data_IF_791831380873
#
_entry.id   IF_791831380873
#
_cell.length_a   1.000
_cell.length_b   1.000
_cell.length_c   1.000
_cell.angle_alpha   90.00
_cell.angle_beta   90.00
_cell.angle_gamma   90.00
#
_symmetry.space_group_name_H-M   'P 1'
#
loop_
_entity.id
_entity.type
_entity.pdbx_description
1 polymer ?
#
# COMPACT_ATOMS: atom_id res chain seq x y z
N UNK A 1 19.55 -1.47 -10.56
CA UNK A 1 17.63 -2.83 -10.80
C UNK A 1 16.70 -2.07 -11.49
N UNK A 2 16.32 -1.53 -10.55
CA UNK A 2 15.11 -0.42 -10.46
C UNK A 2 14.73 -0.05 -11.55
N UNK A 3 15.58 0.46 -12.40
CA UNK A 3 15.44 1.44 -13.40
C UNK A 3 15.04 0.41 -14.66
N UNK A 4 15.66 -0.54 -14.91
CA UNK A 4 15.20 -1.08 -16.16
C UNK A 4 13.55 -1.68 -16.21
N UNK A 5 13.29 -2.34 -14.77
CA UNK A 5 12.07 -2.54 -14.39
C UNK A 5 10.66 -1.29 -15.07
N UNK A 6 11.49 -0.43 -13.94
CA UNK A 6 10.64 0.77 -14.33
C UNK A 6 10.28 1.45 -16.07
N UNK A 7 11.44 0.82 -16.84
CA UNK A 7 11.22 1.46 -18.14
C UNK A 7 10.20 0.46 -19.24
N UNK A 8 10.67 -1.28 -18.49
CA UNK A 8 10.22 -2.12 -18.93
C UNK A 8 8.57 -1.86 -18.59
N UNK A 9 8.09 -1.85 -17.82
CA UNK A 9 6.86 -1.25 -17.07
C UNK A 9 6.37 0.37 -17.86
N UNK A 10 7.10 1.36 -18.27
CA UNK A 10 6.71 2.08 -19.04
C UNK A 10 6.13 1.58 -20.89
N UNK A 11 7.04 1.03 -21.31
CA UNK A 11 6.96 0.19 -22.53
C UNK A 11 5.75 -0.46 -22.25
N UNK A 12 5.01 -1.24 -21.60
CA UNK A 12 4.25 -2.04 -21.75
C UNK A 12 2.76 -1.30 -21.32
N UNK A 13 2.90 0.27 -20.38
CA UNK A 13 1.94 1.24 -20.42
C UNK A 13 1.18 1.94 -21.68
N UNK A 14 2.64 1.95 -22.76
CA UNK A 14 2.71 2.44 -23.76
C UNK A 14 2.17 1.03 -24.48
N UNK A 15 2.11 0.52 -24.70
CA UNK A 15 1.58 -0.88 -25.65
C UNK A 15 0.31 -1.42 -25.17
N UNK A 16 -0.28 -0.87 -23.89
CA UNK A 16 -1.87 -0.81 -23.96
C UNK A 16 -2.06 0.30 -24.58
N UNK A 17 -2.00 1.33 -24.36
CA UNK A 17 -2.49 2.60 -25.05
C UNK A 17 -2.75 2.10 -26.77
N UNK A 18 -2.18 0.97 -27.62
CA UNK A 18 -2.43 0.61 -28.54
C UNK A 18 -3.36 -0.51 -28.99
N UNK A 19 -3.64 -1.13 -27.99
CA UNK A 19 -4.51 -2.81 -27.96
C UNK A 19 -5.35 -2.27 -27.39
N UNK A 20 -6.75 -3.14 -28.19
CA UNK A 20 -8.28 -3.25 -27.92
C UNK A 20 -8.42 -4.45 -27.83
N UNK A 21 -7.49 -5.58 -27.93
CA UNK A 21 -8.06 -7.11 -27.47
C UNK A 21 -8.15 -7.51 -25.87
N UNK A 22 -8.60 -7.84 -25.68
CA UNK A 22 -8.88 -8.21 -24.21
C UNK A 22 -7.99 -9.15 -23.78
N UNK A 23 -7.26 -10.16 -24.35
CA UNK A 23 -6.50 -11.16 -23.78
C UNK A 23 -5.09 -10.52 -23.98
N UNK A 24 -4.48 -9.59 -24.90
CA UNK A 24 -4.07 -8.96 -25.01
C UNK A 24 -3.67 -7.93 -24.13
N UNK A 25 -4.39 -6.82 -23.40
CA UNK A 25 -4.92 -6.17 -22.60
C UNK A 25 -4.86 -7.28 -21.03
N UNK A 26 -5.15 -8.07 -21.19
CA UNK A 26 -5.00 -8.86 -19.58
C UNK A 26 -3.38 -9.29 -19.24
N UNK A 27 -2.60 -9.80 -20.69
CA UNK A 27 -1.34 -10.25 -20.46
C UNK A 27 -0.51 -9.64 -20.08
N UNK A 28 -0.46 -8.05 -20.83
CA UNK A 28 0.57 -7.12 -20.60
C UNK A 28 0.13 -6.42 -19.55
N UNK A 29 -1.20 -6.60 -18.95
CA UNK A 29 -1.21 -5.60 -17.60
C UNK A 29 -1.00 -6.63 -16.69
N UNK A 30 -0.97 -7.87 -16.69
CA UNK A 30 -0.33 -8.94 -15.68
C UNK A 30 1.01 -8.50 -15.72
N UNK A 31 1.97 -8.48 -17.12
CA UNK A 31 3.28 -8.38 -16.90
C UNK A 31 3.50 -6.70 -16.11
N UNK A 32 2.81 -5.85 -16.36
CA UNK A 32 2.91 -4.34 -16.01
C UNK A 32 2.62 -4.64 -14.53
N UNK A 33 2.29 -5.43 -13.64
CA UNK A 33 1.96 -5.08 -12.24
C UNK A 33 3.24 -6.58 -11.60
N UNK A 34 3.99 -7.28 -12.53
CA UNK A 34 5.03 -8.06 -12.53
C UNK A 34 6.81 -6.91 -12.32
N UNK A 35 6.61 -6.24 -13.19
CA UNK A 35 7.45 -5.53 -13.45
C UNK A 35 7.72 -4.05 -12.30
N UNK A 36 6.55 -4.15 -12.17
CA UNK A 36 6.50 -2.91 -11.18
C UNK A 36 6.71 -3.39 -9.82
N UNK A 37 6.43 -4.57 -9.28
CA UNK A 37 6.48 -5.08 -7.76
C UNK A 37 7.79 -4.87 -7.55
N UNK A 38 8.94 -5.00 -8.46
CA UNK A 38 10.31 -4.83 -8.25
C UNK A 38 10.78 -3.60 -7.63
N UNK A 39 9.88 -2.36 -7.85
CA UNK A 39 10.09 -0.83 -7.36
C UNK A 39 10.36 -0.85 -6.08
N UNK A 40 9.55 -1.15 -5.14
CA UNK A 40 9.24 -0.85 -3.84
C UNK A 40 10.73 -1.32 -2.97
N UNK A 41 10.70 -2.23 -3.20
CA UNK A 41 12.31 -2.46 -2.63
C UNK A 41 13.55 -2.22 -2.67
N UNK A 42 13.53 -2.07 -3.88
CA UNK A 42 14.84 -1.54 -4.53
C UNK A 42 14.84 0.23 -3.94
N UNK A 43 13.42 0.95 -3.88
CA UNK A 43 13.18 2.01 -3.53
C UNK A 43 13.87 2.31 -1.67
N UNK A 44 13.45 1.13 -1.22
CA UNK A 44 13.42 0.89 0.54
C UNK A 44 15.39 0.60 0.61
N UNK A 45 15.88 -0.40 -0.63
CA UNK A 45 17.27 -0.45 -0.46
C UNK A 45 18.18 1.06 -0.18
N UNK A 46 17.84 1.72 -1.35
CA UNK A 46 18.67 3.00 -1.63
C UNK A 46 18.18 3.98 0.10
N UNK A 47 16.83 4.10 0.55
CA UNK A 47 16.82 5.08 1.26
C UNK A 47 17.96 4.51 2.23
N UNK A 48 18.16 3.19 2.55
CA UNK A 48 18.63 2.41 3.38
C UNK A 48 20.58 2.74 3.11
N UNK A 49 20.88 2.74 2.33
CA UNK A 49 22.60 3.45 2.09
C UNK A 49 22.41 5.09 1.61
N UNK A 50 21.44 5.25 1.93
CA UNK A 50 21.54 6.92 1.75
C UNK A 50 21.53 7.71 3.48
N UNK A 51 20.56 6.72 4.02
CA UNK A 51 20.31 7.75 5.27
C UNK A 51 20.30 6.49 6.93
N UNK A 52 21.10 7.87 7.69
CA UNK A 52 21.31 6.42 9.39
C UNK A 52 19.88 6.10 9.08
N UNK A 53 19.90 5.25 10.61
CA UNK A 53 19.00 4.61 11.11
C UNK A 53 17.91 5.13 11.70
N UNK A 54 18.63 6.45 12.61
CA UNK A 54 18.11 7.52 13.66
C UNK A 54 17.09 8.41 11.80
N UNK A 55 17.46 8.67 11.04
CA UNK A 55 16.63 9.53 9.87
C UNK A 55 16.11 8.74 8.81
N UNK A 56 15.96 7.33 8.98
CA UNK A 56 15.57 7.12 7.83
C UNK A 56 14.08 6.82 7.81
N UNK A 57 13.25 6.83 9.10
CA UNK A 57 11.73 6.83 9.29
C UNK A 57 11.29 7.55 8.66
N UNK A 58 11.71 9.07 8.70
CA UNK A 58 11.74 10.75 8.08
C UNK A 58 11.71 10.15 6.72
N UNK A 59 12.49 9.80 6.31
CA UNK A 59 12.41 10.05 4.82
C UNK A 59 12.10 8.69 3.89
N UNK A 60 11.80 7.54 4.75
CA UNK A 60 10.75 6.59 4.42
C UNK A 60 9.29 7.18 3.67
N UNK A 61 9.05 7.54 5.45
CA UNK A 61 7.63 8.08 5.15
C UNK A 61 7.21 9.34 4.13
N UNK A 62 8.43 10.62 3.52
CA UNK A 62 8.54 11.30 2.49
C UNK A 62 8.31 10.52 1.19
N UNK A 63 8.99 9.75 1.11
CA UNK A 63 8.91 8.66 0.24
C UNK A 63 8.04 7.56 -0.27
N UNK A 64 6.89 7.21 1.00
CA UNK A 64 5.56 6.59 1.28
C UNK A 64 4.50 7.40 0.80
N UNK A 65 4.78 8.84 0.76
CA UNK A 65 3.54 10.15 0.64
C UNK A 65 3.57 10.40 -0.70
N UNK A 66 4.43 9.79 -1.38
CA UNK A 66 4.69 9.96 -3.05
C UNK A 66 3.95 9.07 -3.37
N UNK A 67 3.15 7.70 -3.24
CA UNK A 67 2.65 7.07 -3.37
C UNK A 67 0.76 7.41 -3.79
N UNK A 68 0.44 8.32 -2.63
CA UNK A 68 -0.55 9.03 -2.21
C UNK A 68 -0.81 10.31 -3.21
N UNK A 69 0.49 10.90 -3.36
CA UNK A 69 0.41 12.72 -4.02
C UNK A 69 0.10 11.79 -5.52
N UNK A 70 1.13 10.99 -6.07
CA UNK A 70 0.98 9.82 -7.19
C UNK A 70 -0.45 9.70 -7.54
N UNK A 71 -0.70 8.76 -6.77
CA UNK A 71 -2.69 8.37 -6.66
C UNK A 71 -3.09 9.50 -7.49
N UNK A 72 -3.20 10.59 -6.43
CA UNK A 72 -4.15 12.10 -6.38
C UNK A 72 -4.09 12.36 -8.04
N UNK A 73 -2.40 12.71 -8.42
CA UNK A 73 -2.38 13.31 -9.41
C UNK A 73 -2.81 12.44 -10.66
N UNK A 74 -2.09 11.32 -11.20
CA UNK A 74 -3.00 10.42 -11.77
C UNK A 74 -4.68 10.49 -12.08
N UNK A 75 -5.44 10.14 -11.04
CA UNK A 75 -6.99 10.19 -10.99
C UNK A 75 -7.28 11.58 -11.61
N UNK A 76 -6.53 12.84 -11.25
CA UNK A 76 -7.32 14.00 -11.89
C UNK A 76 -6.85 14.34 -13.31
N UNK A 77 -5.14 13.71 -13.72
CA UNK A 77 -4.57 13.80 -15.23
C UNK A 77 -4.90 12.87 -15.78
N UNK A 78 -5.33 11.65 -15.40
CA UNK A 78 -6.04 10.88 -16.50
C UNK A 78 -6.89 10.99 -16.91
N UNK A 79 -8.14 11.08 -15.87
CA UNK A 79 -9.47 11.92 -16.36
C UNK A 79 -9.02 12.94 -17.68
N UNK A 80 -8.71 14.08 -16.97
CA UNK A 80 -8.36 15.24 -18.04
C UNK A 80 -8.22 14.33 -19.70
N UNK A 81 -7.17 13.90 -19.46
CA UNK A 81 -6.40 13.45 -20.97
C UNK A 81 -7.38 12.28 -21.55
N UNK A 82 -8.37 11.16 -20.44
CA UNK A 82 -9.82 10.85 -21.10
C UNK A 82 -10.53 11.39 -21.76
N UNK A 83 -11.00 12.04 -20.89
CA UNK A 83 -11.75 13.14 -21.29
C UNK A 83 -11.94 14.02 -22.66
N UNK A 84 -10.68 14.55 -22.47
CA UNK A 84 -10.21 15.03 -23.58
C UNK A 84 -9.35 14.58 -25.51
N UNK A 85 -9.13 13.17 -25.25
CA UNK A 85 -8.29 12.48 -26.25
C UNK A 85 -9.18 10.99 -26.01
N UNK A 86 -9.64 10.36 -25.42
CA UNK A 86 -10.48 9.37 -25.18
C UNK A 86 -9.62 8.36 -24.03
N UNK A 87 -9.85 6.79 -23.83
CA UNK A 87 -9.51 6.28 -22.56
C UNK A 87 -7.70 5.70 -22.94
N UNK A 88 -7.66 5.51 -24.78
CA UNK A 88 -6.35 5.23 -25.01
C UNK A 88 -5.04 5.95 -24.26
N UNK A 89 -5.50 7.43 -24.87
CA UNK A 89 -4.40 7.97 -24.19
C UNK A 89 -3.95 8.52 -22.97
N UNK A 90 -4.78 7.70 -22.28
CA UNK A 90 -4.62 7.55 -20.15
C UNK A 90 -3.29 6.39 -20.13
N UNK A 91 -3.27 5.37 -20.92
CA UNK A 91 -1.71 4.75 -21.13
C UNK A 91 -0.94 5.34 -21.78
N UNK A 92 -1.33 6.02 -23.18
CA UNK A 92 0.17 6.19 -23.83
C UNK A 92 0.46 7.79 -22.72
N UNK A 93 -0.01 8.61 -22.45
CA UNK A 93 0.29 9.67 -21.61
C UNK A 93 1.52 9.31 -20.52
N UNK A 94 0.74 8.14 -19.31
CA UNK A 94 1.10 7.76 -18.24
C UNK A 94 2.68 6.83 -18.90
N UNK A 95 2.88 6.23 -20.13
CA UNK A 95 3.88 5.31 -20.82
C UNK A 95 4.75 6.28 -21.25
N UNK A 96 5.00 7.70 -21.93
CA UNK A 96 5.42 8.35 -22.06
C UNK A 96 6.11 9.04 -21.04
N UNK A 97 5.14 9.91 -19.72
CA UNK A 97 6.24 10.37 -18.44
C UNK A 97 7.04 9.07 -17.91
N UNK A 98 6.25 8.02 -17.43
CA UNK A 98 7.32 7.04 -17.20
C UNK A 98 8.67 6.83 -17.86
N UNK A 99 8.55 6.82 -19.20
CA UNK A 99 9.83 6.77 -20.03
C UNK A 99 10.72 8.16 -19.80
N UNK A 100 10.28 9.07 -19.78
CA UNK A 100 10.70 10.28 -19.44
C UNK A 100 11.59 10.34 -17.70
N UNK A 101 10.45 10.23 -16.68
CA UNK A 101 10.78 9.93 -15.64
C UNK A 101 11.96 8.89 -15.67
N UNK A 102 11.82 7.55 -16.23
CA UNK A 102 12.78 6.51 -16.36
C UNK A 102 14.28 6.80 -16.66
N UNK A 103 14.56 7.83 -17.22
CA UNK A 103 15.76 8.45 -18.08
C UNK A 103 16.53 9.57 -17.12
N UNK A 104 15.32 10.21 -16.53
CA UNK A 104 15.77 11.03 -15.57
C UNK A 104 16.49 10.57 -14.69
N UNK A 105 15.75 9.68 -13.91
CA UNK A 105 16.34 8.86 -12.80
C UNK A 105 17.41 8.06 -13.21
N UNK A 106 17.64 7.66 -14.27
CA UNK A 106 18.97 6.96 -14.89
C UNK A 106 20.49 7.89 -14.49
N UNK A 107 19.77 9.05 -15.28
CA UNK A 107 21.01 10.04 -15.07
C UNK A 107 21.15 10.43 -13.83
N UNK A 108 20.30 10.80 -12.51
CA UNK A 108 20.55 11.93 -11.96
C UNK A 108 20.92 10.20 -10.28
N UNK A 109 19.63 9.60 -10.43
CA UNK A 109 19.39 8.52 -9.46
C UNK A 109 20.97 7.94 -8.92
N UNK A 110 21.98 7.43 -8.39
CA UNK A 110 22.56 6.52 -8.07
C UNK A 110 22.20 5.81 -6.53
N UNK A 111 22.79 4.87 -6.75
CA UNK A 111 22.35 3.51 -5.49
C UNK A 111 22.94 3.78 -3.96
N UNK A 112 24.56 3.96 -4.39
CA UNK A 112 25.24 4.56 -2.93
C UNK A 112 25.50 6.09 -3.04
N UNK A 113 25.91 6.85 -1.89
CA UNK A 113 26.46 8.07 -1.91
C UNK A 113 28.04 8.07 -2.22
N UNK A 114 28.94 6.66 -2.05
CA UNK A 114 30.41 6.56 -2.37
C UNK A 114 30.61 7.02 -3.99
N UNK A 115 29.44 6.68 -4.88
CA UNK A 115 29.56 6.98 -5.75
C UNK A 115 29.85 8.64 -6.37
N UNK A 116 29.28 9.64 -4.99
CA UNK A 116 29.42 10.83 -5.15
C UNK A 116 30.59 11.35 -4.53
N UNK A 117 31.83 10.41 -4.49
CA UNK A 117 32.91 10.57 -3.10
C UNK A 117 32.62 11.12 -1.57
N UNK A 118 30.95 11.18 -1.52
CA UNK A 118 30.09 11.13 -0.32
C UNK A 118 30.75 9.83 0.97
N UNK A 119 31.08 9.96 2.04
CA UNK A 119 31.22 9.06 3.01
C UNK A 119 29.64 8.12 3.26
N UNK A 120 30.03 6.88 3.27
CA UNK A 120 29.06 5.46 3.58
C UNK A 120 28.77 5.82 4.87
N UNK A 121 27.11 5.78 4.95
CA UNK A 121 26.88 6.41 5.82
C UNK A 121 26.07 4.72 6.77
N UNK A 122 26.60 3.52 6.20
CA UNK A 122 26.80 1.94 7.01
C UNK A 122 27.79 2.10 6.96
N UNK A 123 28.84 2.48 8.05
CA UNK A 123 30.24 1.39 8.15
C UNK A 123 29.52 -0.17 8.42
N UNK A 124 29.27 -0.97 6.86
CA UNK A 124 29.26 -2.34 7.09
C UNK A 124 30.80 -2.69 8.18
N UNK A 125 30.96 -2.93 9.07
CA UNK A 125 32.01 -3.02 10.20
C UNK A 125 31.80 -4.86 9.34
N UNK A 126 33.15 -5.59 8.79
CA UNK A 126 32.99 -7.04 8.76
C UNK A 126 32.99 -7.75 9.51
N UNK A 127 31.75 -8.14 10.12
CA UNK A 127 31.52 -9.49 11.28
C UNK A 127 32.71 -10.33 10.17
N UNK A 128 33.73 -10.73 11.01
CA UNK A 128 34.12 -11.51 11.28
C UNK A 128 33.16 -13.00 11.61
N UNK A 129 31.96 -13.15 11.35
CA UNK A 129 30.90 -13.96 11.76
C UNK A 129 30.95 -14.70 10.47
N UNK A 130 30.90 -16.47 10.79
CA UNK A 130 30.32 -17.20 9.30
C UNK A 130 29.29 -16.46 8.79
N UNK A 131 30.02 -16.16 7.37
CA UNK A 131 28.43 -15.76 6.22
C UNK A 131 28.05 -16.58 5.79
N UNK A 132 27.09 -17.05 6.31
CA UNK A 132 25.92 -17.86 5.54
C UNK A 132 25.49 -17.60 4.66
N UNK A 133 25.15 -17.92 3.38
CA UNK A 133 25.08 -17.96 1.83
C UNK A 133 24.06 -16.95 2.13
N UNK A 134 23.86 -16.01 1.33
CA UNK A 134 22.37 -15.09 0.97
C UNK A 134 21.31 -16.21 1.01
N UNK A 135 21.14 -17.27 0.32
CA UNK A 135 20.29 -18.18 0.46
C UNK A 135 19.59 -18.74 1.89
N UNK A 136 20.93 -19.22 2.68
CA UNK A 136 20.33 -19.63 4.38
C UNK A 136 20.01 -18.51 4.75
N UNK A 137 19.94 -16.88 4.40
CA UNK A 137 19.75 -15.89 5.03
C UNK A 137 18.57 -15.91 5.29
N UNK A 138 17.97 -15.95 3.56
CA UNK A 138 16.53 -15.98 2.98
C UNK A 138 16.01 -17.11 3.50
N UNK A 139 16.23 -18.39 3.70
CA UNK A 139 16.19 -19.68 4.06
C UNK A 139 15.37 -19.20 5.64
N UNK A 140 15.52 -18.93 6.71
CA UNK A 140 16.07 -18.31 7.50
C UNK A 140 14.52 -17.51 7.57
N UNK A 141 14.71 -16.42 7.10
CA UNK A 141 13.34 -15.46 6.85
C UNK A 141 12.08 -16.09 6.90
N UNK A 142 12.06 -17.32 5.74
CA UNK A 142 10.83 -18.06 5.50
C UNK A 142 10.10 -18.77 6.62
N UNK A 143 11.38 -19.02 7.29
CA UNK A 143 11.14 -20.13 7.98
C UNK A 143 10.50 -19.16 9.72
N UNK A 144 10.81 -17.85 9.53
CA UNK A 144 10.56 -16.97 11.01
C UNK A 144 9.07 -16.66 11.27
N UNK A 145 8.12 -17.27 12.24
CA UNK A 145 6.89 -17.50 12.30
C UNK A 145 6.71 -15.78 12.49
N UNK A 146 7.51 -15.01 12.79
CA UNK A 146 6.40 -13.69 12.96
C UNK A 146 6.78 -13.12 11.40
N UNK A 147 7.73 -13.36 10.79
CA UNK A 147 7.11 -12.74 9.25
C UNK A 147 6.10 -12.86 8.74
N UNK A 148 5.64 -14.00 8.81
CA UNK A 148 4.06 -15.01 8.51
C UNK A 148 2.93 -14.12 9.55
N UNK A 149 2.91 -14.08 10.69
CA UNK A 149 2.33 -13.12 11.13
C UNK A 149 2.12 -11.89 11.14
N UNK A 150 3.19 -11.22 10.49
CA UNK A 150 3.29 -9.59 10.09
C UNK A 150 2.38 -10.12 8.71
N UNK A 151 3.24 -10.78 7.58
CA UNK A 151 2.64 -10.70 6.39
C UNK A 151 0.70 -11.19 6.05
N UNK A 152 0.20 -11.83 7.36
CA UNK A 152 -1.24 -12.07 7.26
C UNK A 152 -1.91 -10.70 7.76
N UNK A 153 -0.90 -10.69 9.05
CA UNK A 153 -1.52 -8.63 9.81
C UNK A 153 -1.70 -8.08 8.31
N UNK A 154 -0.74 -8.03 8.04
CA UNK A 154 -0.75 -7.19 6.24
C UNK A 154 -1.81 -7.13 5.38
N UNK A 155 -1.82 -8.41 4.92
CA UNK A 155 -3.06 -9.01 3.97
C UNK A 155 -4.08 -8.20 4.87
N UNK A 156 -4.89 -8.70 5.80
CA UNK A 156 -5.81 -8.51 6.60
C UNK A 156 -6.08 -7.16 6.65
N UNK A 157 -5.24 -6.32 6.73
CA UNK A 157 -5.27 -4.81 6.57
C UNK A 157 -5.12 -4.25 5.58
N UNK A 158 -4.73 -4.84 3.91
CA UNK A 158 -4.93 -4.70 2.75
C UNK A 158 -6.37 -5.21 2.11
N UNK A 159 -6.53 -6.03 3.20
CA UNK A 159 -8.78 -6.39 2.75
C UNK A 159 -9.43 -5.08 3.33
N UNK A 160 -9.01 -4.84 4.27
CA UNK A 160 -10.19 -3.57 4.33
C UNK A 160 -9.90 -2.36 3.68
N UNK A 161 -8.36 -2.06 4.15
CA UNK A 161 -8.10 -1.14 2.71
C UNK A 161 -8.59 -1.02 1.28
N UNK A 162 -8.84 -2.29 0.20
CA UNK A 162 -8.99 -2.07 -0.86
C UNK A 162 -10.54 -2.64 -1.38
N UNK A 163 -11.17 -2.89 -0.05
CA UNK A 163 -12.35 -2.94 0.08
C UNK A 163 -13.11 -1.66 0.47
N UNK A 164 -12.82 -0.43 0.69
CA UNK A 164 -13.40 1.07 1.11
C UNK A 164 -12.42 1.45 -0.84
N UNK A 165 -11.24 0.94 -0.85
CA UNK A 165 -11.53 1.61 -2.30
C UNK A 165 -12.05 0.88 -3.13
N UNK A 166 -12.40 -0.51 -3.64
CA UNK A 166 -13.16 -0.70 -4.77
C UNK A 166 -14.96 -0.89 -4.12
N UNK A 167 -15.23 -0.99 -3.17
CA UNK A 167 -17.01 -0.98 -3.05
C UNK A 167 -17.73 0.53 -2.75
N UNK A 168 -16.44 1.14 -1.34
CA UNK A 168 -16.77 2.02 -0.59
C UNK A 168 -17.68 3.05 -1.56
N UNK A 169 -17.63 3.26 -2.80
CA UNK A 169 -18.37 4.32 -3.69
C UNK A 169 -20.11 3.61 -3.67
N UNK A 170 -20.14 2.53 -4.19
CA UNK A 170 -21.00 1.58 -4.37
C UNK A 170 -21.71 1.39 -3.12
N UNK A 171 -21.33 1.05 -2.17
CA UNK A 171 -21.76 0.75 -0.84
C UNK A 171 -22.68 2.01 -0.24
N UNK A 172 -21.97 3.22 -0.53
CA UNK A 172 -22.90 4.48 -0.31
C UNK A 172 -23.41 4.49 -1.19
N UNK A 173 -23.76 4.74 -2.00
CA UNK A 173 -24.87 5.02 -3.12
C UNK A 173 -25.77 3.24 -3.09
N UNK A 174 -25.70 2.45 -2.79
CA UNK A 174 -27.01 1.28 -2.73
C UNK A 174 -27.62 0.97 -1.24
N UNK A 175 -26.25 1.18 0.21
CA UNK A 175 -26.85 1.20 0.83
C UNK A 175 -27.34 2.60 2.06
N UNK A 176 -26.51 3.07 1.62
CA UNK A 176 -27.14 4.53 2.32
C UNK A 176 -27.50 5.85 1.34
N UNK A 177 -27.77 5.22 0.04
CA UNK A 177 -28.25 6.60 -0.41
C UNK A 177 -28.08 7.53 -1.61
N UNK A 178 -26.94 7.82 -1.38
CA UNK A 178 -25.55 8.86 -1.35
C UNK A 178 -26.02 8.70 -3.13
N UNK A 179 -26.07 9.99 -3.58
CA UNK A 179 -25.37 10.47 -5.52
C UNK A 179 -23.94 10.23 -4.95
N UNK A 180 -23.74 9.84 -6.59
CA UNK A 180 -22.26 9.25 -7.06
C UNK A 180 -20.93 10.17 -6.47
N UNK A 181 -21.61 11.86 -6.83
CA UNK A 181 -20.50 12.77 -6.63
C UNK A 181 -20.07 12.82 -5.21
N UNK A 182 -21.35 12.75 -3.83
CA UNK A 182 -21.42 12.38 -2.80
C UNK A 182 -20.31 11.64 -2.25
N UNK A 183 -20.60 10.18 -2.37
CA UNK A 183 -19.82 8.87 -2.02
C UNK A 183 -18.93 8.89 -2.60
N UNK A 184 -18.39 9.88 -3.70
CA UNK A 184 -16.86 10.00 -4.15
C UNK A 184 -16.09 11.08 -3.67
N UNK A 185 -16.47 11.53 -2.87
CA UNK A 185 -16.57 12.75 -2.05
C UNK A 185 -16.24 12.66 -0.56
N UNK A 186 -16.84 11.90 -0.06
CA UNK A 186 -16.68 11.50 0.83
C UNK A 186 -15.36 10.09 1.20
N UNK A 187 -15.32 9.43 0.15
CA UNK A 187 -14.79 8.39 -0.03
C UNK A 187 -13.30 8.72 -0.78
N UNK A 188 -13.39 10.00 -0.98
CA UNK A 188 -11.77 10.93 -1.76
C UNK A 188 -11.38 11.56 -0.07
N UNK A 189 -12.00 11.85 0.68
CA UNK A 189 -11.46 12.45 1.91
C UNK A 189 -10.24 11.43 2.74
N UNK A 190 -10.38 10.37 2.43
CA UNK A 190 -9.46 8.77 2.96
C UNK A 190 -8.28 9.08 2.31
N UNK A 191 -8.36 9.16 0.77
CA UNK A 191 -7.22 9.64 0.10
C UNK A 191 -6.26 10.79 0.98
N UNK A 192 -6.92 12.03 0.89
CA UNK A 192 -5.91 13.40 1.31
C UNK A 192 -5.89 13.27 2.60
N UNK A 193 -6.82 12.65 3.61
CA UNK A 193 -6.37 12.24 4.83
C UNK A 193 -5.30 10.79 5.14
N UNK A 194 -4.98 10.30 4.59
CA UNK A 194 -4.03 9.27 4.08
C UNK A 194 -1.98 10.01 3.51
N UNK A 195 -2.20 10.96 3.45
CA UNK A 195 -1.28 11.77 2.79
C UNK A 195 -0.72 12.14 4.16
N UNK A 196 -1.33 12.88 4.91
CA UNK A 196 -0.69 13.32 6.23
C UNK A 196 -0.40 12.02 7.19
N UNK A 197 -0.89 11.26 7.46
CA UNK A 197 -0.97 9.78 8.05
C UNK A 197 0.46 9.71 7.88
N UNK A 198 0.69 9.40 6.28
CA UNK A 198 1.89 8.70 5.20
C UNK A 198 3.09 9.58 6.00
N UNK A 199 2.40 10.96 5.55
CA UNK A 199 4.01 11.49 6.08
C UNK A 199 4.16 12.20 7.27
N UNK A 200 3.59 11.98 8.29
CA UNK A 200 3.78 12.43 9.67
C UNK A 200 3.72 10.74 10.36
N UNK A 201 3.55 9.97 9.98
CA UNK A 201 4.06 8.56 10.72
C UNK A 201 5.30 8.28 10.94
N UNK A 202 6.58 8.80 10.08
CA UNK A 202 7.92 8.46 10.59
C UNK A 202 8.09 9.76 11.60
N UNK A 203 7.41 10.29 11.32
CA UNK A 203 8.22 12.25 12.49
C UNK A 203 7.76 11.37 13.95
N UNK A 204 6.34 10.94 13.80
CA UNK A 204 5.50 10.26 14.90
C UNK A 204 6.61 9.21 16.28
N UNK A 205 6.47 8.37 14.97
CA UNK A 205 7.59 6.88 15.43
C UNK A 205 9.19 7.42 16.63
N UNK A 206 9.63 8.60 15.32
CA UNK A 206 11.02 9.29 15.75
C UNK A 206 10.90 9.82 16.69
N UNK A 207 9.60 10.53 16.83
CA UNK A 207 10.23 12.15 17.86
C UNK A 207 9.38 11.88 19.08
N UNK A 208 8.09 11.28 18.95
CA UNK A 208 6.92 11.05 20.09
C UNK A 208 7.06 9.27 20.84
N UNK A 209 7.70 8.54 19.95
CA UNK A 209 7.56 7.26 20.24
C UNK A 209 9.19 6.75 20.45
N UNK A 210 10.37 7.56 20.37
CA UNK A 210 11.46 6.93 20.27
C UNK A 210 12.21 6.25 19.48
N UNK A 211 11.22 5.75 18.23
CA UNK A 211 12.11 4.91 17.18
C UNK A 211 10.65 3.68 17.57
N UNK A 212 10.19 3.77 18.56
CA UNK A 212 9.19 2.07 18.79
C UNK A 212 7.71 2.67 17.65
N UNK A 213 7.72 1.11 17.32
CA UNK A 213 6.72 1.52 16.19
C UNK A 213 5.52 0.95 16.85
N UNK A 214 5.40 -0.13 17.60
CA UNK A 214 4.23 -1.26 18.48
C UNK A 214 3.30 -0.28 18.83
N UNK A 215 3.26 0.68 19.86
CA UNK A 215 2.62 1.22 20.56
C UNK A 215 1.98 2.05 19.41
N UNK A 216 2.04 3.20 18.66
CA UNK A 216 1.74 4.19 17.21
C UNK A 216 1.06 2.85 16.37
N UNK A 217 1.37 1.77 16.18
CA UNK A 217 0.61 1.04 15.30
C UNK A 217 -0.12 0.23 16.07
N UNK A 218 -0.67 0.30 17.56
CA UNK A 218 -1.82 -0.34 18.28
C UNK A 218 -3.27 0.71 18.27
N UNK A 219 -2.56 2.16 18.37
CA UNK A 219 -3.29 3.37 18.31
C UNK A 219 -3.80 3.63 17.07
N UNK A 220 -3.40 3.59 16.28
CA UNK A 220 -4.20 3.36 14.88
C UNK A 220 -4.46 2.23 14.32
N UNK A 221 -3.64 1.28 14.11
CA UNK A 221 -5.03 -0.01 14.33
C UNK A 221 -6.29 0.26 15.02
N UNK A 222 -6.45 0.56 15.95
CA UNK A 222 -7.68 0.86 16.97
C UNK A 222 -8.80 2.06 16.04
N UNK A 223 -7.75 3.08 15.38
CA UNK A 223 -9.10 4.31 14.84
C UNK A 223 -8.70 3.51 13.51
N UNK A 224 -7.93 2.76 13.09
CA UNK A 224 -8.53 1.94 11.60
C UNK A 224 -10.08 1.50 11.85
N UNK A 225 -9.79 0.49 12.61
CA UNK A 225 -10.90 -0.79 12.92
C UNK A 225 -12.39 0.42 13.72
N UNK A 226 -12.35 1.25 14.17
CA UNK A 226 -13.21 1.93 14.60
C UNK A 226 -13.81 2.81 13.39
N UNK A 227 -12.74 3.34 12.53
CA UNK A 227 -13.57 4.27 11.28
C UNK A 227 -13.84 3.17 10.97
N UNK A 228 -13.63 2.01 9.91
CA UNK A 228 -14.30 1.07 9.31
C UNK A 228 -15.40 0.52 9.86
N UNK A 229 -15.48 0.79 11.01
CA UNK A 229 -17.22 0.17 11.59
C UNK A 229 -18.19 1.51 12.02
N UNK A 230 -17.45 2.51 12.10
CA UNK A 230 -18.19 3.76 11.69
C UNK A 230 -19.03 4.02 9.84
N UNK A 231 -17.91 3.95 9.20
CA UNK A 231 -18.24 3.68 8.16
C UNK A 231 -19.51 2.80 7.56
N UNK A 232 -19.21 1.04 8.08
CA UNK A 232 -20.08 0.32 7.73
C UNK A 232 -21.46 0.16 8.43
N UNK A 233 -21.30 0.66 9.90
CA UNK A 233 -22.45 0.35 10.48
C UNK A 233 -23.31 1.70 11.02
N UNK A 234 -22.48 3.12 11.03
CA UNK A 234 -23.08 4.38 11.45
C UNK A 234 -24.32 4.36 10.20
N UNK A 235 -25.27 5.50 10.80
CA UNK A 235 -25.99 5.93 10.28
C UNK A 235 -25.57 6.58 8.54
N UNK A 236 -26.35 6.99 7.63
CA UNK A 236 -26.33 7.57 6.44
C UNK A 236 -26.54 9.14 7.03
N UNK A 237 -25.09 9.41 7.10
CA UNK A 237 -24.80 11.72 7.59
C UNK A 237 -23.70 11.67 6.91
N UNK A 238 -23.81 13.06 6.49
CA UNK A 238 -22.35 13.12 5.18
C UNK A 238 -21.68 13.52 6.20
N UNK A 239 -21.87 13.89 7.25
CA UNK A 239 -20.78 14.27 8.49
C UNK A 239 -20.22 13.41 9.14
N UNK A 240 -20.87 12.36 9.60
CA UNK A 240 -20.12 11.00 10.29
C UNK A 240 -19.32 10.19 8.74
N UNK A 241 -20.07 9.90 7.97
CA UNK A 241 -19.21 9.13 7.13
C UNK A 241 -18.04 9.68 6.54
N UNK A 242 -17.89 11.30 6.37
CA UNK A 242 -16.78 12.10 6.23
C UNK A 242 -15.94 12.03 7.22
N UNK A 243 -16.23 11.76 8.20
CA UNK A 243 -15.49 11.78 9.84
C UNK A 243 -14.16 10.63 9.33
N UNK A 244 -15.31 9.44 9.30
CA UNK A 244 -15.16 8.37 8.91
C UNK A 244 -13.92 8.12 8.29
N UNK A 245 -14.16 8.47 6.90
CA UNK A 245 -13.04 8.51 5.90
C UNK A 245 -11.48 9.21 6.17
N UNK A 246 -11.91 10.13 7.03
CA UNK A 246 -10.56 10.84 7.19
C UNK A 246 -10.12 10.43 8.41
N UNK A 247 -10.93 9.72 9.29
CA UNK A 247 -9.86 8.85 10.41
C UNK A 247 -9.59 7.68 10.21
N UNK A 248 -10.02 7.11 8.96
CA UNK A 248 -9.57 5.89 7.76
C UNK A 248 -8.42 6.08 7.44
N UNK A 249 -8.41 6.83 6.66
CA UNK A 249 -7.13 7.81 5.61
C UNK A 249 -5.90 8.09 6.58
N UNK A 250 -5.99 8.77 7.77
CA UNK A 250 -4.97 8.81 8.96
C UNK A 250 -4.62 7.59 9.08
N UNK A 251 -5.48 6.93 9.49
CA UNK A 251 -5.02 5.69 10.00
C UNK A 251 -4.12 4.72 9.28
N UNK A 252 -4.54 4.89 8.13
CA UNK A 252 -4.36 3.93 6.75
C UNK A 252 -3.25 4.25 6.33
N UNK A 253 -2.41 5.18 6.19
CA UNK A 253 -1.48 6.07 6.11
C UNK A 253 -0.40 5.49 7.05
N UNK A 254 -0.69 5.91 8.53
CA UNK A 254 0.37 5.52 9.47
C UNK A 254 0.59 3.79 9.16
N UNK A 255 -0.46 2.93 9.24
CA UNK A 255 -0.35 1.54 9.24
C UNK A 255 0.42 1.03 7.84
N UNK A 256 0.43 1.99 6.74
CA UNK A 256 0.78 1.47 5.60
C UNK A 256 2.60 1.54 5.93
N UNK A 257 2.76 2.59 6.02
CA UNK A 257 4.25 2.95 6.33
C UNK A 257 4.61 1.90 7.42
N UNK A 258 4.15 1.16 8.92
CA UNK A 258 4.45 0.42 10.01
C UNK A 258 4.46 -0.93 9.63
N UNK A 259 3.24 -1.34 9.17
CA UNK A 259 3.06 -2.67 8.85
C UNK A 259 3.69 -3.46 7.31
N UNK A 260 3.47 -2.49 6.33
CA UNK A 260 3.73 -2.75 5.28
C UNK A 260 5.25 -2.70 4.51
N UNK A 261 6.30 -2.14 5.60
CA UNK A 261 7.29 -1.41 5.66
C UNK A 261 8.26 -1.84 6.79
N UNK A 262 8.39 -0.64 7.99
CA UNK A 262 9.09 -0.59 8.56
C UNK A 262 9.29 -1.66 9.70
N UNK A 263 8.30 -2.35 10.65
CA UNK A 263 8.36 -3.34 11.48
C UNK A 263 8.50 -4.90 10.47
N UNK A 264 8.49 -4.91 9.06
CA UNK A 264 8.79 -5.57 8.47
C UNK A 264 10.72 -5.81 8.39
N UNK A 265 11.06 -4.43 8.37
CA UNK A 265 12.97 -4.28 8.45
C UNK A 265 13.27 -4.28 9.87
N UNK A 266 12.44 -4.09 10.88
CA UNK A 266 12.58 -4.27 12.41
C UNK A 266 12.78 -5.67 13.08
N UNK A 267 12.05 -6.81 12.38
CA UNK A 267 12.02 -7.95 12.51
C UNK A 267 13.08 -9.28 12.13
N UNK A 268 13.70 -8.28 11.17
CA UNK A 268 15.17 -9.74 10.52
C UNK A 268 16.07 -8.53 10.24
N UNK A 269 17.14 -9.27 10.27
CA UNK A 269 18.54 -8.37 9.95
C UNK A 269 18.55 -7.60 8.40
N UNK A 270 19.05 -6.48 8.18
CA UNK A 270 19.05 -5.55 7.42
C UNK A 270 19.28 -5.83 5.76
N UNK A 271 20.17 -6.80 6.13
CA UNK A 271 20.19 -7.76 4.68
C UNK A 271 19.45 -8.93 4.09
N UNK A 272 18.76 -8.95 5.14
CA UNK A 272 17.46 -9.77 4.03
C UNK A 272 16.09 -9.04 4.41
N UNK A 273 15.92 -7.77 4.81
CA UNK A 273 14.86 -6.79 4.46
C UNK A 273 13.89 -7.29 3.50
N UNK A 274 14.62 -7.26 1.99
CA UNK A 274 14.20 -7.11 1.48
C UNK A 274 13.36 -8.37 0.51
N UNK A 275 13.61 -9.56 1.33
CA UNK A 275 13.09 -10.77 1.69
C UNK A 275 11.36 -10.70 2.66
N UNK A 276 11.81 -10.15 3.54
CA UNK A 276 10.48 -9.98 4.54
C UNK A 276 9.82 -8.87 3.52
N UNK A 277 9.92 -7.53 2.89
CA UNK A 277 9.40 -7.40 2.30
C UNK A 277 8.70 -7.87 1.02
N UNK A 278 9.33 -8.65 0.28
CA UNK A 278 8.43 -9.49 -0.77
C UNK A 278 7.60 -10.30 -0.21
N UNK A 279 7.82 -11.05 1.16
CA UNK A 279 6.82 -12.08 1.22
C UNK A 279 5.37 -11.51 2.09
N UNK A 280 6.01 -10.30 2.80
CA UNK A 280 4.91 -9.41 3.28
C UNK A 280 4.05 -8.33 2.12
N UNK A 281 4.80 -7.98 1.14
CA UNK A 281 4.14 -7.75 0.06
C UNK A 281 3.08 -8.54 -0.78
N UNK A 282 3.60 -9.65 -1.08
CA UNK A 282 2.98 -10.75 -1.33
C UNK A 282 1.34 -10.99 -0.89
N UNK A 283 1.79 -11.30 0.49
CA UNK A 283 0.33 -11.45 1.28
C UNK A 283 -0.27 -10.42 1.16
N UNK A 284 0.22 -9.04 1.26
CA UNK A 284 -0.86 -7.94 1.32
C UNK A 284 -1.81 -7.80 -0.05
N UNK A 285 -1.00 -7.84 -1.40
CA UNK A 285 -1.83 -7.94 -2.45
C UNK A 285 -2.59 -9.14 -3.17
N UNK A 286 -2.60 -10.48 -2.52
CA UNK A 286 -3.26 -11.87 -2.68
C UNK A 286 -4.51 -11.70 -1.85
N UNK A 287 -4.15 -11.14 -0.01
CA UNK A 287 -5.57 -10.43 0.66
C UNK A 287 -6.13 -9.13 -0.55
N UNK A 288 -5.79 -8.18 -0.64
CA UNK A 288 -6.15 -7.15 -1.79
C UNK A 288 -7.39 -7.67 -2.87
N UNK A 289 -6.76 -9.07 -3.47
CA UNK A 289 -7.30 -9.61 -4.66
C UNK A 289 -8.50 -10.28 -4.30
N UNK A 290 -8.10 -11.63 -3.25
CA UNK A 290 -9.32 -12.14 -2.68
C UNK A 290 -10.17 -11.16 -2.46
N UNK A 291 -10.38 -10.12 -1.74
CA UNK A 291 -10.74 -8.95 -0.79
C UNK A 291 -12.06 -9.17 -2.46
N UNK A 292 -11.84 -8.58 -3.26
CA UNK A 292 -12.69 -8.08 -4.26
C UNK A 292 -13.19 -9.17 -4.70
N UNK A 293 -12.73 -10.24 -4.78
CA UNK A 293 -13.30 -11.11 -5.26
C UNK A 293 -14.62 -11.83 -4.23
N UNK A 294 -13.99 -11.69 -2.71
CA UNK A 294 -15.02 -12.48 -1.81
C UNK A 294 -16.43 -11.38 -1.56
N UNK A 295 -15.58 -9.86 -1.48
CA UNK A 295 -16.99 -9.15 -1.06
C UNK A 295 -18.12 -9.09 -2.65
N UNK A 296 -17.63 -9.16 -3.40
CA UNK A 296 -18.26 -9.05 -4.84
C UNK A 296 -19.40 -10.49 -4.59
N UNK A 297 -18.97 -11.54 -4.51
CA UNK A 297 -19.80 -12.75 -4.20
C UNK A 297 -20.72 -12.76 -3.22
N UNK A 298 -19.98 -12.24 -1.93
CA UNK A 298 -20.97 -11.53 -1.04
C UNK A 298 -22.01 -10.35 -1.00
N UNK A 299 -21.76 -9.99 -1.57
CA UNK A 299 -22.80 -8.63 -1.68
C UNK A 299 -23.96 -9.03 -3.41
N UNK A 300 -22.97 -9.80 -4.10
CA UNK A 300 -24.38 -10.50 -5.20
C UNK A 300 -25.06 -11.53 -4.41
N UNK A 301 -24.43 -12.68 -3.81
CA UNK A 301 -25.13 -13.36 -2.83
C UNK A 301 -26.46 -12.89 -1.85
N UNK A 302 -25.79 -11.22 -1.27
CA UNK A 302 -26.55 -10.88 -0.47
C UNK A 302 -28.05 -9.69 -1.19
N UNK A 303 -28.07 -9.61 -2.63
CA UNK A 303 -29.28 -9.05 -3.63
C UNK A 303 -30.66 -9.72 -3.78
N UNK A 304 -31.54 -9.00 -3.16
CA UNK A 304 -32.79 -8.68 -3.10
C UNK A 304 -33.30 -8.41 -4.39
N UNK A 305 -34.62 -8.71 -5.11
CA UNK A 305 -35.53 -8.18 -6.06
C UNK A 305 -36.60 -7.78 -5.45
N UNK A 306 -36.65 -6.52 -5.18
CA UNK A 306 -38.36 -5.85 -4.70
C UNK A 306 -39.12 -4.80 -5.70
N UNK A 307 -40.41 -5.27 -5.82
CA UNK A 307 -40.58 -4.43 -7.40
C UNK A 307 -40.06 -3.86 -8.40
N UNK A 308 -38.96 -4.85 -8.72
CA UNK A 308 -38.05 -4.92 -10.49
C UNK A 308 -37.16 -3.96 -9.74
N UNK A 309 -36.93 -3.48 -8.56
CA UNK A 309 -35.55 -2.91 -7.97
C UNK A 309 -34.60 -3.60 -7.41
N UNK A 310 -33.50 -3.80 -7.43
CA UNK A 310 -32.13 -4.69 -7.02
C UNK A 310 -31.97 -3.70 -6.08
N UNK A 311 -32.55 -4.48 -5.00
CA UNK A 311 -31.41 -4.36 -3.44
C UNK A 311 -30.43 -4.79 -3.50
N UNK A 312 -29.53 -4.16 -2.92
CA UNK A 312 -27.89 -4.84 -2.53
C UNK A 312 -28.24 -4.65 -0.52
N UNK A 313 -27.15 -5.89 -0.39
CA UNK A 313 -27.01 -6.18 1.39
C UNK A 313 -25.49 -6.31 1.31
N UNK A 314 -25.14 -5.36 1.79
CA UNK A 314 -23.56 -5.63 2.57
C UNK A 314 -23.52 -5.65 3.87
N UNK A 315 -24.24 -6.14 4.55
CA UNK A 315 -23.81 -6.80 5.94
C UNK A 315 -22.74 -7.78 6.40
N UNK A 316 -22.61 -8.68 5.41
CA UNK A 316 -21.68 -9.77 5.66
C UNK A 316 -20.47 -9.42 4.48
N UNK A 317 -20.58 -8.51 3.54
CA UNK A 317 -19.40 -8.02 2.92
C UNK A 317 -18.77 -6.89 4.33
N UNK A 318 -19.29 -5.94 4.68
CA UNK A 318 -19.06 -5.15 6.03
C UNK A 318 -18.49 -5.80 6.91
N UNK A 319 -19.01 -6.54 7.57
CA UNK A 319 -18.39 -7.76 9.15
C UNK A 319 -17.26 -8.02 8.58
N UNK A 320 -16.94 -8.80 7.33
CA UNK A 320 -15.44 -9.11 6.74
C UNK A 320 -14.57 -7.69 6.71
N UNK A 321 -15.07 -6.10 6.19
CA UNK A 321 -13.95 -5.36 6.37
C UNK A 321 -13.28 -5.42 7.37
N UNK A 322 -14.92 -5.21 8.69
CA UNK A 322 -14.09 -4.80 9.96
C UNK A 322 -13.64 -5.92 10.87
N UNK A 323 -14.17 -7.11 10.13
CA UNK A 323 -13.24 -8.71 10.96
C UNK A 323 -11.77 -8.70 10.88
N UNK A 324 -11.55 -7.95 9.26
CA UNK A 324 -10.26 -7.70 8.85
C UNK A 324 -9.36 -6.76 9.63
N UNK A 325 -10.06 -5.74 9.72
CA UNK A 325 -9.04 -4.84 10.59
C UNK A 325 -8.83 -5.07 11.72
N UNK A 326 -9.54 -5.50 12.35
CA UNK A 326 -9.53 -6.06 13.89
C UNK A 326 -8.40 -7.27 14.42
N UNK A 327 -8.70 -8.51 13.08
CA UNK A 327 -8.05 -9.29 13.07
C UNK A 327 -6.39 -8.87 12.62
N UNK A 328 -6.53 -7.84 11.84
CA UNK A 328 -5.18 -7.08 11.52
C UNK A 328 -4.37 -6.47 12.57
N UNK A 329 -5.16 -5.88 13.59
CA UNK A 329 -4.42 -5.25 14.84
C UNK A 329 -4.45 -6.71 15.76
N UNK A 330 -4.83 -7.11 15.67
CA UNK A 330 -4.58 -8.55 17.06
C UNK A 330 -3.18 -9.20 16.42
N UNK A 331 -2.72 -9.22 15.42
CA UNK A 331 -2.24 -10.14 14.79
C UNK A 331 -0.99 -9.65 14.87
N UNK A 332 -0.85 -8.30 14.60
CA UNK A 332 -0.03 -7.20 15.21
C UNK A 332 1.04 -6.69 16.02
N UNK A 333 -0.32 -7.02 17.82
CA UNK A 333 0.47 -7.12 18.65
C UNK A 333 0.88 -8.40 18.84
N UNK A 334 1.13 -9.79 18.51
CA UNK A 334 1.35 -11.23 18.35
C UNK A 334 3.34 -10.67 18.43
N UNK A 335 3.19 -9.90 17.06
CA UNK A 335 5.03 -9.47 17.31
C UNK A 335 5.24 -8.83 17.71
N UNK A 336 4.69 -8.01 18.74
CA UNK A 336 5.13 -6.82 19.46
C UNK A 336 6.35 -6.92 20.06
N UNK A 337 7.28 -8.22 20.47
CA UNK A 337 8.54 -8.13 21.62
C UNK A 337 9.16 -8.69 20.23
N UNK A 338 9.28 -8.69 19.26
CA UNK A 338 9.94 -9.53 18.29
C UNK A 338 11.26 -8.52 17.83
N UNK A 339 12.17 -8.40 18.01
CA UNK A 339 13.30 -7.78 17.09
C UNK A 339 13.90 -8.48 16.46
N UNK A 340 14.95 -7.77 15.57
CA UNK A 340 16.52 -8.30 15.56
C UNK A 340 17.02 -8.45 16.38
N UNK A 341 17.99 -9.74 16.29
CA UNK A 341 19.34 -9.74 16.96
C UNK A 341 20.33 -8.91 16.55
N UNK A 342 20.45 -7.48 16.07
CA UNK A 342 21.77 -6.93 15.62
C UNK A 342 20.78 -5.28 16.85
#
# INVERSE_FOLDING_TARGET
MCIRDRFISALINLALGFTTAFWAFLILWGFNGWFQAFGAGSSVVTITHWYSGKERGTFYGMWASSHNIGEAITFIGTAFVITSFGWMWGFRVAGIVCILMSLFILRYLFERPDVYGLPVVTKSEPAEQEQLSVGAKQWQVVRNPAVWILAVSSACFYVTRYAVNSWGIFFLEAEKGYTTIEASSIVSANAIAGIFGTFFSGILSDRFFNGTRNLPALIFGIIYALATALFVLGPADPFMDTLSMVLFGVALGVLMVYLGGLMAVDICSKEVSGSVLGIVGLASYLGAGMQDIISGWLIEDGKTVVNGETLYNFDAAGALWIGSAIVSLLLATLVWNVRSPD
#
